data_IF_629077994634
#
_entry.id   IF_629077994634
#
_cell.length_a   1.000
_cell.length_b   1.000
_cell.length_c   1.000
_cell.angle_alpha   90.00
_cell.angle_beta   90.00
_cell.angle_gamma   90.00
#
_symmetry.space_group_name_H-M   'P 1'
#
loop_
_entity.id
_entity.type
_entity.pdbx_description
1 polymer ?
#
# COMPACT_ATOMS: atom_id res chain seq x y z
N UNK A 1 -5.29 8.15 -16.49
CA UNK A 1 -5.10 6.78 -16.07
C UNK A 1 -4.02 7.20 -15.86
N UNK A 2 -3.14 7.19 -14.63
CA UNK A 2 -1.67 7.31 -14.08
C UNK A 2 -1.24 6.07 -14.44
N UNK A 3 -0.58 5.68 -15.27
CA UNK A 3 0.32 4.66 -15.67
C UNK A 3 1.04 4.09 -14.79
N UNK A 4 1.14 3.10 -13.63
CA UNK A 4 1.86 2.53 -12.70
C UNK A 4 2.33 1.57 -13.42
N UNK A 5 3.99 2.10 -13.69
CA UNK A 5 4.85 0.88 -14.75
C UNK A 5 5.56 0.28 -13.28
N UNK A 6 6.79 -0.31 -13.82
CA UNK A 6 8.01 -0.92 -12.73
C UNK A 6 9.32 0.46 -12.37
N UNK A 7 9.27 1.03 -13.72
CA UNK A 7 10.03 2.45 -12.93
C UNK A 7 9.50 3.01 -12.16
N UNK A 8 8.09 3.51 -11.63
CA UNK A 8 7.49 4.37 -10.95
C UNK A 8 7.45 3.57 -9.22
N UNK A 9 7.20 2.10 -9.43
CA UNK A 9 7.29 1.22 -8.67
C UNK A 9 8.80 1.09 -8.08
N UNK A 10 9.65 1.13 -8.92
CA UNK A 10 11.29 1.26 -8.48
C UNK A 10 11.79 2.71 -7.59
N UNK A 11 11.19 3.38 -7.89
CA UNK A 11 10.97 4.89 -7.08
C UNK A 11 10.78 5.04 -5.87
N UNK A 12 9.34 4.55 -5.42
CA UNK A 12 8.64 4.66 -4.33
C UNK A 12 9.15 3.35 -3.61
N UNK A 13 9.70 2.10 -4.33
CA UNK A 13 10.06 0.96 -3.56
C UNK A 13 11.35 1.09 -2.22
N UNK A 14 12.09 1.90 -2.53
CA UNK A 14 13.34 2.37 -1.15
C UNK A 14 12.77 3.23 0.27
N UNK A 15 11.53 3.88 -0.34
CA UNK A 15 10.86 4.42 0.89
C UNK A 15 9.87 3.67 1.63
N UNK A 16 9.28 2.95 0.86
CA UNK A 16 7.90 2.30 0.91
C UNK A 16 9.07 0.59 2.26
N UNK A 17 10.29 0.58 1.67
CA UNK A 17 10.94 -0.37 2.03
C UNK A 17 11.47 0.09 3.31
N UNK A 18 11.91 1.31 3.56
CA UNK A 18 12.50 1.83 4.80
C UNK A 18 11.38 1.77 5.94
N UNK A 19 9.99 2.09 5.08
CA UNK A 19 8.98 2.49 6.97
C UNK A 19 8.73 0.85 6.71
N UNK A 20 8.56 -0.06 6.43
CA UNK A 20 8.21 -1.65 6.40
C UNK A 20 9.47 -1.82 7.75
N UNK A 21 10.36 -1.97 7.11
CA UNK A 21 11.55 -1.95 7.97
C UNK A 21 12.20 -1.33 9.77
N UNK A 22 11.30 0.00 9.53
CA UNK A 22 10.84 0.54 10.96
C UNK A 22 10.22 0.13 11.58
N UNK A 23 8.66 -0.73 11.50
CA UNK A 23 7.98 -1.16 11.67
C UNK A 23 7.89 -2.57 11.98
N UNK A 24 9.10 -3.15 11.58
CA UNK A 24 9.86 -4.64 11.60
C UNK A 24 8.66 -5.37 10.71
N UNK A 25 7.95 -4.99 9.60
CA UNK A 25 7.24 -6.02 8.85
C UNK A 25 8.17 -6.18 7.47
N UNK A 26 7.61 -7.29 7.00
CA UNK A 26 8.55 -7.98 5.64
C UNK A 26 7.13 -7.83 4.41
N UNK A 27 7.02 -6.91 4.03
CA UNK A 27 6.16 -7.13 2.66
C UNK A 27 7.05 -6.86 1.52
N UNK A 28 6.19 -6.80 0.13
CA UNK A 28 6.48 -6.95 -1.42
C UNK A 28 5.61 -5.96 -1.75
N UNK A 29 6.08 -5.26 -3.12
CA UNK A 29 5.60 -4.54 -3.92
C UNK A 29 5.58 -5.34 -5.30
N UNK A 30 4.21 -5.40 -6.05
CA UNK A 30 3.77 -5.95 -7.33
C UNK A 30 2.86 -4.38 -7.73
N UNK A 31 3.30 -5.12 -8.89
CA UNK A 31 2.38 -3.95 -9.82
C UNK A 31 1.29 -4.90 -10.49
N UNK A 32 -0.06 -4.34 -10.73
CA UNK A 32 -1.21 -5.36 -11.08
C UNK A 32 -2.05 -4.41 -12.30
N UNK A 33 -1.96 -4.79 -13.47
CA UNK A 33 -2.85 -4.20 -14.57
C UNK A 33 -2.06 -2.58 -15.27
N UNK A 34 -0.86 -2.88 -14.43
CA UNK A 34 -0.66 -1.21 -14.89
C UNK A 34 -0.95 0.14 -14.43
N UNK A 35 -1.90 -0.47 -13.43
CA UNK A 35 -2.66 0.16 -12.72
C UNK A 35 -3.07 0.40 -11.56
N UNK A 36 -2.89 -0.70 -10.89
CA UNK A 36 -2.65 -0.88 -8.96
C UNK A 36 -1.41 -1.14 -8.59
N UNK A 37 -0.75 -0.24 -7.65
CA UNK A 37 0.53 -0.82 -6.57
C UNK A 37 0.07 -1.83 -6.05
N UNK A 38 0.32 -3.11 -5.67
CA UNK A 38 0.18 -4.14 -4.77
C UNK A 38 1.07 -4.04 -3.79
N UNK A 39 1.13 -4.00 -2.29
CA UNK A 39 2.07 -3.93 -1.12
C UNK A 39 1.34 -5.26 -0.85
N UNK A 40 1.93 -6.62 -0.45
CA UNK A 40 1.89 -7.57 -0.05
C UNK A 40 2.86 -8.05 1.30
N UNK A 41 2.24 -7.83 2.21
CA UNK A 41 2.61 -8.09 4.01
C UNK A 41 2.64 -9.72 4.01
N UNK A 42 3.39 -10.31 4.59
CA UNK A 42 3.85 -11.46 4.28
C UNK A 42 4.50 -11.70 6.08
N UNK A 43 5.13 -11.34 6.51
CA UNK A 43 5.18 -10.98 8.07
C UNK A 43 5.87 -10.21 8.45
N UNK A 44 5.73 -9.86 10.13
CA UNK A 44 6.10 -8.84 10.71
C UNK A 44 5.50 -9.09 12.19
N UNK A 45 6.07 -8.37 13.15
CA UNK A 45 5.74 -8.10 14.61
C UNK A 45 4.07 -7.62 14.61
N UNK A 46 3.88 -6.66 13.61
CA UNK A 46 2.75 -6.03 14.13
C UNK A 46 1.64 -7.43 13.73
N UNK A 47 0.32 -7.07 14.43
CA UNK A 47 -0.65 -8.17 14.57
C UNK A 47 -1.92 -6.84 13.53
N UNK A 48 -2.19 -7.92 12.66
CA UNK A 48 -3.14 -6.97 11.43
C UNK A 48 -4.86 -8.19 11.81
N UNK A 49 -4.21 -8.95 12.75
CA UNK A 49 -5.71 -9.50 13.15
C UNK A 49 -5.75 -10.34 11.84
N UNK A 50 -7.01 -11.60 11.82
CA UNK A 50 -7.46 -12.26 10.75
C UNK A 50 -8.09 -11.80 9.55
N UNK A 51 -7.55 -10.36 8.87
CA UNK A 51 -8.06 -10.22 7.79
C UNK A 51 -6.79 -10.05 6.51
N UNK A 52 -7.75 -10.85 5.58
CA UNK A 52 -6.65 -11.19 4.34
C UNK A 52 -6.83 -9.90 3.63
N UNK A 53 -7.19 -8.59 3.72
CA UNK A 53 -7.02 -7.46 2.94
C UNK A 53 -7.64 -6.31 3.43
N UNK A 54 -6.74 -5.09 3.51
CA UNK A 54 -7.36 -3.71 3.96
C UNK A 54 -7.86 -3.19 3.28
N UNK A 55 -9.37 -2.08 4.11
CA UNK A 55 -9.38 -1.20 2.84
C UNK A 55 -8.54 0.01 3.45
N UNK A 56 -8.38 0.64 2.59
CA UNK A 56 -7.91 2.17 2.82
C UNK A 56 -8.30 3.18 2.83
N UNK A 57 -9.70 3.10 2.99
CA UNK A 57 -10.55 3.87 3.53
C UNK A 57 -11.62 4.07 4.87
N UNK A 58 -11.29 3.06 5.06
CA UNK A 58 -12.12 2.42 6.68
C UNK A 58 -11.07 2.09 7.66
N UNK A 59 -10.03 1.34 7.18
CA UNK A 59 -8.80 1.03 8.23
C UNK A 59 -8.61 1.47 9.28
N UNK A 60 -9.00 2.85 9.51
CA UNK A 60 -8.59 3.48 11.05
C UNK A 60 -9.94 2.79 12.28
N UNK A 61 -10.89 2.74 11.53
CA UNK A 61 -12.28 2.01 12.01
C UNK A 61 -12.10 0.22 11.95
N UNK A 62 -11.55 -0.06 11.11
CA UNK A 62 -11.47 -1.65 11.21
C UNK A 62 -10.40 -2.10 12.24
N UNK A 63 -9.35 -1.50 12.28
CA UNK A 63 -8.03 -1.68 12.93
C UNK A 63 -7.96 -0.56 14.33
N UNK A 64 -9.16 -0.31 14.73
CA UNK A 64 -9.14 1.01 15.91
C UNK A 64 -8.33 -0.12 17.07
N UNK A 65 -8.59 -1.17 17.29
CA UNK A 65 -7.83 -2.01 18.55
C UNK A 65 -6.66 -2.74 18.18
N UNK A 66 -5.97 -2.53 16.74
CA UNK A 66 -4.31 -2.54 16.49
C UNK A 66 -4.05 -0.91 15.83
N UNK A 67 -3.06 -0.46 17.05
CA UNK A 67 -2.83 0.88 17.23
C UNK A 67 -1.58 0.54 16.13
N UNK A 68 -0.41 -0.59 16.24
CA UNK A 68 0.69 -0.50 15.30
C UNK A 68 0.23 -0.34 14.31
N UNK A 69 -0.90 -1.60 13.94
CA UNK A 69 -1.29 -1.82 12.50
C UNK A 69 -1.75 -0.20 11.81
N UNK A 70 -2.29 0.63 12.25
CA UNK A 70 -2.93 2.25 12.07
C UNK A 70 -1.68 2.96 11.67
N UNK A 71 -1.08 3.20 12.55
CA UNK A 71 0.52 3.90 12.80
C UNK A 71 1.00 3.59 11.39
N UNK A 72 1.29 2.41 11.12
CA UNK A 72 1.91 1.55 9.86
C UNK A 72 1.28 2.20 8.78
N UNK A 73 0.09 2.03 8.29
CA UNK A 73 -0.80 2.59 7.48
C UNK A 73 -0.80 3.64 7.21
N UNK A 74 -1.23 4.61 8.01
CA UNK A 74 -0.62 6.15 7.92
C UNK A 74 0.77 6.44 7.34
N UNK A 75 1.04 5.78 7.69
CA UNK A 75 2.82 6.17 7.27
C UNK A 75 2.92 5.70 5.57
N UNK A 76 2.34 4.38 5.24
CA UNK A 76 2.59 3.43 4.19
C UNK A 76 1.96 3.81 2.89
N UNK A 77 0.49 4.06 3.75
CA UNK A 77 -0.47 4.60 2.82
C UNK A 77 -0.37 5.99 1.60
N UNK A 78 0.23 7.30 2.43
CA UNK A 78 0.69 8.52 1.79
C UNK A 78 1.99 7.82 0.95
N UNK A 79 3.32 7.20 1.61
CA UNK A 79 3.93 6.62 0.58
C UNK A 79 3.60 5.97 -0.86
N UNK A 80 2.94 4.93 -0.61
CA UNK A 80 2.25 4.55 -1.89
C UNK A 80 1.50 5.20 -2.96
N UNK A 81 1.36 6.48 -2.32
CA UNK A 81 0.34 7.86 -3.46
C UNK A 81 1.08 8.76 -3.43
N UNK A 82 2.48 8.93 -3.22
CA UNK A 82 3.26 9.77 -3.68
C UNK A 82 3.28 9.92 -5.09
N UNK A 83 3.14 11.26 -5.63
CA UNK A 83 3.31 11.38 -7.16
C UNK A 83 1.97 10.57 -7.96
N UNK A 84 1.02 10.61 -6.92
CA UNK A 84 -0.29 9.95 -7.81
C UNK A 84 -1.49 11.05 -7.84
N UNK A 85 -0.67 12.14 -8.54
CA UNK A 85 -1.57 13.22 -9.44
C UNK A 85 -1.06 13.24 -10.78
N UNK A 86 -1.91 13.63 -11.50
CA UNK A 86 -1.44 13.85 -13.04
C UNK A 86 -2.80 14.90 -13.12
N UNK A 87 -2.05 16.46 -13.05
CA UNK A 87 -2.07 17.39 -13.18
C UNK A 87 -2.00 17.68 -14.73
N UNK A 88 -2.12 17.06 -15.56
CA UNK A 88 -2.30 17.49 -17.41
C UNK A 88 -3.62 18.59 -17.27
N UNK A 89 -3.12 19.42 -18.28
CA UNK A 89 -3.82 21.05 -18.37
C UNK A 89 -5.38 20.60 -17.74
N UNK A 90 -6.10 21.61 -17.49
CA UNK A 90 -7.47 22.11 -17.36
C UNK A 90 -7.99 22.00 -18.20
N UNK A 91 -8.01 22.83 -19.71
CA UNK A 91 -8.21 22.88 -21.05
C UNK A 91 -8.60 21.57 -21.76
N UNK A 92 -8.19 20.50 -21.25
CA UNK A 92 -8.63 19.17 -21.88
C UNK A 92 -8.55 18.12 -20.86
N UNK A 93 -8.55 18.30 -19.64
CA UNK A 93 -8.17 16.89 -18.71
C UNK A 93 -9.37 16.87 -17.64
N UNK A 94 -10.76 16.11 -17.82
CA UNK A 94 -11.55 16.24 -16.98
C UNK A 94 -11.87 15.06 -15.38
N UNK A 95 -10.83 14.70 -15.55
CA UNK A 95 -10.07 13.53 -14.95
C UNK A 95 -8.84 13.36 -14.04
N UNK A 96 -8.93 14.00 -12.77
CA UNK A 96 -7.53 13.58 -11.84
C UNK A 96 -7.89 12.13 -11.59
N UNK A 97 -7.07 11.35 -12.04
CA UNK A 97 -6.76 10.12 -12.43
C UNK A 97 -5.43 9.74 -11.72
N UNK A 98 -5.70 9.19 -10.88
CA UNK A 98 -4.70 7.91 -9.87
C UNK A 98 -4.97 6.87 -9.91
N UNK A 99 -3.43 6.41 -9.90
CA UNK A 99 -3.16 4.72 -9.77
C UNK A 99 -4.08 4.11 -8.42
N UNK A 100 -4.32 2.86 -8.75
CA UNK A 100 -4.72 2.48 -7.33
C UNK A 100 -4.41 1.60 -6.11
N UNK A 101 -4.21 1.63 -4.95
CA UNK A 101 -3.36 0.73 -3.98
C UNK A 101 -4.08 -0.05 -3.25
N UNK A 102 -3.51 -1.34 -3.24
CA UNK A 102 -4.44 -2.50 -2.47
C UNK A 102 -3.01 -2.71 -1.48
N UNK A 103 -3.63 -3.48 -0.30
CA UNK A 103 -2.68 -3.69 0.77
C UNK A 103 -3.22 -5.07 0.86
N UNK A 104 -2.28 -5.97 0.59
CA UNK A 104 -2.62 -7.99 1.40
C UNK A 104 -1.59 -8.05 2.28
N UNK A 105 -2.62 -8.98 3.44
CA UNK A 105 -2.24 -9.29 4.86
C UNK A 105 -1.69 -11.11 4.14
N UNK A 106 -0.59 -11.51 3.86
CA UNK A 106 -0.64 -12.50 3.55
C UNK A 106 -0.96 -12.81 2.52
N UNK A 107 -1.38 -14.24 1.92
CA UNK A 107 -1.45 -14.83 0.35
C UNK A 107 -2.70 -16.20 1.13
N UNK A 108 -3.80 -16.72 -0.35
CA UNK A 108 -4.01 -17.44 0.16
C UNK A 108 -3.81 -19.13 0.33
N UNK A 109 -2.28 -19.08 0.04
CA UNK A 109 -1.68 -20.21 0.11
C UNK A 109 -0.50 -20.03 1.28
N UNK A 110 -0.14 -19.13 2.14
CA UNK A 110 0.68 -18.32 2.83
C UNK A 110 0.47 -17.46 3.68
N UNK A 111 -0.05 -17.40 4.68
CA UNK A 111 -0.97 -16.50 5.78
C UNK A 111 0.40 -15.79 6.12
N UNK A 112 -0.15 -14.49 6.68
CA UNK A 112 0.55 -14.11 7.73
C UNK A 112 0.87 -14.10 8.49
N UNK A 113 2.25 -14.30 8.80
CA UNK A 113 2.96 -14.97 10.13
C UNK A 113 3.73 -13.78 11.08
N UNK A 114 3.22 -13.54 11.88
CA UNK A 114 3.53 -12.70 13.11
C UNK A 114 4.67 -13.58 13.99
N UNK A 115 5.30 -12.65 13.68
CA UNK A 115 6.68 -12.99 14.66
C UNK A 115 7.57 -12.18 15.67
#
# INVERSE_FOLDING_TARGET
MAFMNQERKKGLAPKIKEICKKHGVKATLAVRNHSTLVLNISSGIIDFGSETQINRYKYQEFMADYKEAVSFLDEVLPAMNAGNHNRSDLMTDYFDVGWYVDINIGRYNKPYVQT
#
